data_IF_113517853595
#
_entry.id   IF_113517853595
#
_cell.length_a   1.000
_cell.length_b   1.000
_cell.length_c   1.000
_cell.angle_alpha   90.00
_cell.angle_beta   90.00
_cell.angle_gamma   90.00
#
_symmetry.space_group_name_H-M   'P 1'
#
loop_
_entity.id
_entity.type
_entity.pdbx_description
1 polymer ?
#
# COMPACT_ATOMS: atom_id res chain seq x y z
N UNK A 1 28.48 -11.73 -11.20
CA UNK A 1 28.05 -10.77 -10.19
C UNK A 1 27.75 -9.50 -10.98
N UNK A 2 26.54 -8.99 -10.76
CA UNK A 2 25.34 -8.08 -11.04
C UNK A 2 25.91 -6.52 -10.57
N UNK A 3 26.14 -5.54 -10.34
CA UNK A 3 27.04 -4.52 -9.79
C UNK A 3 25.09 -3.74 -9.29
N UNK A 4 25.34 -4.28 -7.79
CA UNK A 4 23.94 -4.19 -7.08
C UNK A 4 23.51 -2.62 -7.34
N UNK A 5 22.43 -2.04 -7.78
CA UNK A 5 21.95 -0.94 -7.27
C UNK A 5 21.98 -0.47 -5.90
N UNK A 6 22.50 -0.09 -5.11
CA UNK A 6 22.53 0.21 -3.80
C UNK A 6 21.92 1.55 -3.60
N UNK A 7 20.64 1.22 -3.95
CA UNK A 7 19.34 2.19 -2.87
C UNK A 7 19.75 1.98 -1.84
N UNK A 8 19.33 2.77 -0.96
CA UNK A 8 19.35 2.41 0.71
C UNK A 8 18.27 1.66 1.13
N UNK A 9 18.92 1.12 2.82
CA UNK A 9 18.36 -0.44 2.91
C UNK A 9 16.67 0.35 3.51
N UNK A 10 15.47 -0.67 3.32
CA UNK A 10 14.33 -0.14 3.63
C UNK A 10 14.15 -0.06 5.27
N UNK A 11 15.38 -0.79 5.89
CA UNK A 11 15.42 -0.44 7.36
C UNK A 11 14.64 -1.73 8.22
N UNK A 12 14.57 -1.94 9.62
CA UNK A 12 13.64 -2.94 10.32
C UNK A 12 12.11 -2.57 10.72
N UNK A 13 11.38 -3.56 10.41
CA UNK A 13 9.86 -3.27 10.58
C UNK A 13 9.71 -2.60 11.69
N UNK A 14 8.74 -1.64 11.76
CA UNK A 14 8.14 -1.01 12.95
C UNK A 14 6.63 -1.31 12.95
N UNK A 15 6.83 -2.25 14.24
CA UNK A 15 5.61 -3.23 14.22
C UNK A 15 4.04 -2.12 15.11
N UNK A 16 4.72 -0.91 15.48
CA UNK A 16 3.69 -0.12 15.85
C UNK A 16 2.60 0.71 14.93
N UNK A 17 3.90 1.12 13.28
CA UNK A 17 2.91 1.49 12.79
C UNK A 17 2.15 0.81 11.97
N UNK A 18 2.38 -0.57 11.79
CA UNK A 18 1.60 -1.69 11.56
C UNK A 18 0.28 -1.80 12.43
N UNK A 19 0.46 -1.76 13.41
CA UNK A 19 -0.64 -1.98 14.38
C UNK A 19 -1.76 -0.36 14.22
N UNK A 20 -1.18 0.95 14.11
CA UNK A 20 -2.05 1.87 13.65
C UNK A 20 -2.78 2.00 12.41
N UNK A 21 -1.81 1.26 11.55
CA UNK A 21 -2.41 1.20 10.19
C UNK A 21 -3.61 -0.01 10.27
N UNK A 22 -3.53 -0.92 11.16
CA UNK A 22 -4.71 -1.40 10.87
C UNK A 22 -5.53 -1.18 11.62
N UNK A 23 -5.51 -0.23 12.57
CA UNK A 23 -6.70 0.46 13.51
C UNK A 23 -7.49 1.56 12.77
N UNK A 24 -6.60 1.90 11.65
CA UNK A 24 -7.48 3.09 10.85
C UNK A 24 -8.34 2.34 9.53
N UNK A 25 -7.49 1.38 9.46
CA UNK A 25 -8.49 0.22 8.09
C UNK A 25 -9.78 -0.42 9.16
N UNK A 26 -9.77 -0.82 10.19
CA UNK A 26 -11.03 -1.17 10.84
C UNK A 26 -11.52 -0.63 10.95
N UNK A 27 -11.52 0.90 11.23
CA UNK A 27 -11.75 2.78 11.25
C UNK A 27 -12.73 2.44 10.32
N UNK A 28 -11.89 2.84 9.67
CA UNK A 28 -12.67 2.99 8.11
C UNK A 28 -13.63 2.08 7.28
N UNK A 29 -12.96 1.23 7.07
CA UNK A 29 -13.43 -0.09 6.27
C UNK A 29 -14.15 -0.72 6.74
N UNK A 30 -15.91 -0.74 6.50
CA UNK A 30 -16.60 -1.96 6.70
C UNK A 30 -16.68 -3.63 6.68
N UNK A 31 -15.69 -3.52 5.02
CA UNK A 31 -15.43 -3.98 4.47
C UNK A 31 -13.97 -5.17 4.58
N UNK A 32 -13.62 -4.81 5.57
CA UNK A 32 -12.40 -5.24 6.46
C UNK A 32 -13.00 -6.84 6.59
N UNK A 33 -12.75 -8.11 6.53
CA UNK A 33 -12.80 -9.45 7.13
C UNK A 33 -12.00 -9.44 7.89
N UNK A 34 -11.00 -9.94 7.28
CA UNK A 34 -9.85 -10.70 8.49
C UNK A 34 -8.52 -9.13 8.30
N UNK A 35 -7.92 -9.12 9.78
CA UNK A 35 -6.23 -8.98 9.88
C UNK A 35 -5.58 -9.90 10.85
N UNK A 36 -4.31 -9.96 9.78
CA UNK A 36 -3.06 -11.07 10.16
C UNK A 36 -1.53 -10.29 10.09
N UNK A 37 -0.95 -10.70 10.45
CA UNK A 37 0.43 -10.95 10.59
C UNK A 37 1.16 -12.06 9.94
N UNK A 38 1.95 -11.68 9.19
CA UNK A 38 2.82 -13.01 8.63
C UNK A 38 3.38 -13.74 9.80
N UNK A 39 3.81 -12.74 10.55
CA UNK A 39 4.62 -13.91 12.09
C UNK A 39 4.13 -13.38 13.05
N UNK A 40 4.13 -14.38 14.12
CA UNK A 40 3.53 -14.04 15.31
C UNK A 40 4.78 -13.74 16.55
N UNK A 41 5.95 -13.29 16.10
CA UNK A 41 6.55 -13.21 16.87
C UNK A 41 7.99 -11.86 16.32
N UNK A 42 8.20 -11.72 14.96
CA UNK A 42 8.59 -10.94 14.34
C UNK A 42 7.62 -10.45 13.02
N UNK A 43 6.76 -10.03 13.55
CA UNK A 43 6.06 -9.40 12.27
C UNK A 43 6.75 -8.97 11.30
N UNK A 44 6.75 -9.21 9.61
CA UNK A 44 7.15 -7.84 8.70
C UNK A 44 6.29 -7.55 8.37
N UNK A 45 4.90 -8.15 7.89
CA UNK A 45 4.45 -7.08 7.11
C UNK A 45 2.87 -7.44 8.13
N UNK A 46 1.84 -6.40 7.67
CA UNK A 46 0.30 -6.50 8.24
C UNK A 46 -0.75 -6.85 6.60
N UNK A 47 -1.20 -7.68 6.89
CA UNK A 47 -2.30 -8.43 5.61
C UNK A 47 -3.67 -8.28 6.19
N UNK A 48 -4.22 -7.12 5.26
CA UNK A 48 -5.73 -6.94 5.67
C UNK A 48 -6.63 -7.50 4.13
N UNK A 49 -7.06 -8.52 4.75
CA UNK A 49 -8.25 -9.10 4.05
C UNK A 49 -9.60 -8.39 3.70
N UNK A 50 -10.07 -7.88 2.37
CA UNK A 50 -11.65 -7.49 2.13
C UNK A 50 -12.31 -8.28 1.68
N UNK A 51 -13.89 -8.19 1.74
CA UNK A 51 -14.89 -8.72 1.50
C UNK A 51 -15.67 -8.69 -0.10
N UNK A 52 -14.41 -7.56 -0.59
CA UNK A 52 -14.76 -7.25 -2.34
C UNK A 52 -13.79 -6.88 -2.75
N UNK A 53 -13.47 -7.10 -4.00
CA UNK A 53 -12.48 -5.60 -4.91
C UNK A 53 -12.76 -4.90 -5.93
N UNK A 54 -11.49 -4.43 -6.63
CA UNK A 54 -11.82 -3.67 -7.81
C UNK A 54 -12.41 -3.69 -8.60
N UNK A 55 -13.59 -3.71 -9.49
CA UNK A 55 -14.33 -3.96 -10.45
C UNK A 55 -15.28 -5.24 -10.51
N UNK A 56 -15.06 -6.16 -11.03
CA UNK A 56 -15.27 -7.80 -10.84
C UNK A 56 -14.99 -8.92 -9.91
N UNK A 57 -13.76 -8.45 -8.93
CA UNK A 57 -13.12 -9.26 -8.37
C UNK A 57 -13.82 -8.85 -7.47
N UNK A 58 -14.43 -10.64 -6.24
CA UNK A 58 -15.21 -10.47 -5.20
C UNK A 58 -14.60 -10.84 -3.52
N UNK A 59 -13.04 -10.74 -3.33
CA UNK A 59 -11.93 -10.52 -2.74
C UNK A 59 -10.78 -9.66 -2.82
N UNK A 60 -10.89 -9.27 -2.23
CA UNK A 60 -9.03 -8.10 -2.30
C UNK A 60 -8.27 -8.63 -0.92
N UNK A 61 -6.60 -8.00 -0.85
CA UNK A 61 -6.10 -8.31 0.36
C UNK A 61 -5.06 -7.09 0.14
N UNK A 62 -4.65 -6.46 0.91
CA UNK A 62 -3.56 -5.12 1.02
C UNK A 62 -2.59 -5.91 1.82
N UNK A 63 -0.96 -6.18 1.24
CA UNK A 63 -0.15 -6.59 2.46
C UNK A 63 0.96 -4.92 2.52
N UNK A 64 1.13 -5.05 3.63
CA UNK A 64 1.57 -3.69 4.32
C UNK A 64 2.82 -3.53 5.20
N UNK A 65 3.29 -3.36 4.65
CA UNK A 65 5.69 -3.10 5.45
C UNK A 65 5.63 -1.36 5.88
N UNK A 66 6.29 -1.08 6.98
CA UNK A 66 6.39 0.14 7.45
C UNK A 66 7.72 -0.20 8.11
N UNK A 67 8.47 0.32 7.80
CA UNK A 67 10.29 0.49 8.36
C UNK A 67 10.53 1.73 9.36
N UNK A 68 11.29 1.60 10.80
CA UNK A 68 11.62 2.57 11.60
C UNK A 68 12.03 4.07 10.94
N UNK A 69 12.74 3.59 9.68
CA UNK A 69 12.80 5.11 8.87
C UNK A 69 11.20 5.53 7.97
N UNK A 70 11.23 4.99 8.11
CA UNK A 70 9.28 5.60 7.67
C UNK A 70 9.46 5.17 6.05
N UNK A 71 10.30 4.20 5.90
CA UNK A 71 9.64 3.69 4.49
C UNK A 71 8.38 2.74 4.35
N UNK A 72 7.69 2.24 3.54
CA UNK A 72 6.42 1.65 3.36
C UNK A 72 6.28 1.52 1.96
N UNK A 73 5.25 0.23 2.20
CA UNK A 73 4.84 -0.64 1.12
C UNK A 73 3.27 -0.94 1.23
N UNK A 74 2.44 -0.39 0.02
CA UNK A 74 0.82 -0.76 0.94
C UNK A 74 0.92 -1.73 -0.52
N UNK A 75 0.55 -2.92 -0.67
CA UNK A 75 -0.07 -3.95 -1.86
C UNK A 75 -0.98 -4.41 -1.92
N UNK A 76 -1.92 -4.03 -3.15
CA UNK A 76 -3.19 -4.42 -3.30
C UNK A 76 -3.10 -5.83 -4.44
N UNK A 77 -3.97 -6.61 -3.74
CA UNK A 77 -4.07 -7.58 -4.75
C UNK A 77 -5.16 -8.09 -4.88
N UNK A 78 -6.17 -8.46 -5.67
CA UNK A 78 -7.61 -9.07 -5.76
C UNK A 78 -7.74 -10.09 -6.59
N UNK A 79 -8.95 -10.67 -6.51
CA UNK A 79 -9.18 -12.01 -6.73
C UNK A 79 -9.29 -11.92 -8.78
N UNK A 80 -9.44 -10.64 -9.35
CA UNK A 80 -9.13 -10.54 -10.64
C UNK A 80 -8.38 -10.29 -11.30
N UNK A 81 -6.76 -10.84 -10.24
CA UNK A 81 -5.22 -10.37 -10.50
C UNK A 81 -5.11 -8.75 -10.86
N UNK A 82 -6.07 -7.85 -10.44
CA UNK A 82 -5.41 -6.65 -10.30
C UNK A 82 -4.72 -6.54 -9.16
N UNK A 83 -3.40 -6.31 -9.01
CA UNK A 83 -3.16 -5.42 -8.10
C UNK A 83 -2.12 -4.45 -8.43
N UNK A 84 -1.54 -3.09 -7.44
CA UNK A 84 -0.96 -2.24 -7.51
C UNK A 84 -0.35 -1.77 -5.85
N UNK A 85 0.45 -0.90 -5.80
CA UNK A 85 0.97 -0.45 -5.05
C UNK A 85 1.40 1.18 -4.42
N UNK A 86 1.53 1.17 -3.50
CA UNK A 86 2.45 2.42 -2.97
C UNK A 86 3.16 2.20 -2.38
N UNK A 87 4.39 2.52 -2.51
CA UNK A 87 6.07 2.95 -2.13
C UNK A 87 6.24 3.76 -2.13
N UNK A 88 7.35 4.00 -0.42
CA UNK A 88 8.02 4.69 -0.47
C UNK A 88 9.47 4.51 0.37
N UNK A 89 10.68 4.37 -0.68
CA UNK A 89 12.24 4.04 -0.14
C UNK A 89 13.12 4.33 -1.34
N UNK A 90 14.06 4.64 -0.89
CA UNK A 90 15.30 4.91 -1.66
C UNK A 90 15.22 4.18 -2.67
N UNK A 91 15.35 4.21 -4.47
CA UNK A 91 15.72 3.73 -5.32
C UNK A 91 16.58 4.26 -6.56
N UNK A 92 17.03 3.97 -7.65
CA UNK A 92 17.75 4.55 -8.20
C UNK A 92 16.54 4.72 -9.58
N UNK A 93 16.04 4.39 -9.82
CA UNK A 93 14.95 4.55 -11.32
C UNK A 93 13.68 5.27 -10.86
N UNK A 94 13.64 5.09 -10.26
CA UNK A 94 11.63 6.39 -9.50
C UNK A 94 12.01 7.00 -8.40
N UNK A 95 11.22 8.21 -8.16
CA UNK A 95 10.87 8.77 -7.06
C UNK A 95 10.60 8.29 -5.78
N UNK A 96 11.41 8.84 -4.76
CA UNK A 96 10.90 8.08 -3.25
C UNK A 96 9.99 7.63 -3.14
N UNK A 97 9.14 8.46 -2.89
CA UNK A 97 7.57 8.24 -3.01
C UNK A 97 6.91 7.61 -4.22
N UNK A 98 6.50 6.10 -4.50
CA UNK A 98 6.10 6.12 -6.08
C UNK A 98 4.96 5.54 -6.18
N UNK A 99 4.15 5.30 -7.01
CA UNK A 99 3.20 4.24 -7.37
C UNK A 99 3.28 3.18 -8.70
N UNK A 100 3.02 2.44 -7.74
CA UNK A 100 2.68 0.73 -9.19
C UNK A 100 1.32 1.09 -9.81
N UNK A 101 1.10 1.34 -11.24
CA UNK A 101 -0.32 1.76 -11.35
C UNK A 101 -0.77 -0.24 -11.74
N UNK A 102 -2.23 -0.52 -11.67
CA UNK A 102 -2.52 -1.28 -12.06
C UNK A 102 -2.36 -1.73 -13.42
N UNK A 103 -2.82 -3.17 -14.09
CA UNK A 103 -3.11 -4.12 -13.41
C UNK A 103 -1.86 -5.04 -12.63
N UNK A 104 -0.90 -4.84 -13.21
CA UNK A 104 0.11 -5.62 -12.56
C UNK A 104 1.37 -5.43 -11.98
N UNK A 105 1.13 -3.95 -11.32
CA UNK A 105 2.04 -3.41 -10.49
C UNK A 105 3.28 -3.10 -10.65
N UNK A 106 3.90 -3.38 -12.50
CA UNK A 106 5.15 -2.54 -12.59
C UNK A 106 6.34 -2.23 -12.66
N UNK A 107 7.23 -2.59 -12.38
CA UNK A 107 8.49 -1.67 -12.04
C UNK A 107 8.59 -0.64 -13.05
N UNK A 108 8.34 -0.96 -14.08
CA UNK A 108 8.99 0.16 -15.43
C UNK A 108 7.89 0.94 -15.57
N UNK A 109 6.13 1.01 -14.90
CA UNK A 109 5.05 1.62 -15.14
C UNK A 109 4.82 2.47 -13.64
N UNK A 110 6.40 2.68 -13.05
CA UNK A 110 6.28 3.20 -11.00
C UNK A 110 5.84 5.08 -11.48
N UNK A 111 5.38 5.39 -11.44
CA UNK A 111 4.74 7.23 -11.30
C UNK A 111 5.16 7.71 -9.71
N UNK A 112 5.21 9.19 -10.01
CA UNK A 112 5.39 9.49 -8.44
C UNK A 112 4.08 9.71 -7.99
N UNK A 113 4.17 9.39 -6.42
CA UNK A 113 3.02 9.16 -5.49
C UNK A 113 2.37 10.44 -5.85
N UNK A 114 1.16 10.64 -5.05
CA UNK A 114 0.22 11.87 -4.93
C UNK A 114 0.18 12.01 -3.67
N UNK A 115 0.62 11.39 -2.51
CA UNK A 115 0.91 11.48 -0.63
C UNK A 115 2.30 11.87 -0.57
N UNK A 116 1.98 13.04 -0.16
CA UNK A 116 3.35 14.03 0.43
C UNK A 116 3.23 13.51 2.09
N UNK A 117 2.23 13.41 2.76
CA UNK A 117 1.91 13.29 4.16
C UNK A 117 3.20 11.89 4.50
N UNK A 118 3.42 12.02 5.37
CA UNK A 118 4.79 11.17 6.28
C UNK A 118 4.44 10.50 7.62
N UNK A 119 3.16 10.96 8.06
CA UNK A 119 2.53 10.44 9.37
C UNK A 119 1.91 9.17 8.89
N UNK A 120 2.21 8.41 9.88
CA UNK A 120 1.52 6.58 9.65
C UNK A 120 -0.10 6.30 9.57
N UNK A 121 -0.61 7.48 10.04
CA UNK A 121 -2.48 7.25 10.06
C UNK A 121 -2.72 8.72 8.90
N UNK A 122 -1.77 9.51 8.57
CA UNK A 122 -2.11 10.02 7.39
C UNK A 122 -2.15 9.19 6.01
N UNK A 123 -0.61 8.68 6.34
CA UNK A 123 -0.43 7.81 4.95
C UNK A 123 -1.74 6.82 4.81
N UNK A 124 -1.94 5.78 6.00
CA UNK A 124 -3.17 4.88 5.68
C UNK A 124 -4.37 5.76 5.55
N UNK A 125 -4.74 6.59 5.26
CA UNK A 125 -6.25 7.45 5.70
C UNK A 125 -5.47 7.73 3.94
N UNK A 126 -4.68 8.06 3.68
CA UNK A 126 -5.08 8.55 2.17
C UNK A 126 -4.85 7.14 1.06
N UNK A 127 -4.40 6.52 1.72
CA UNK A 127 -4.54 5.04 0.51
C UNK A 127 -5.73 4.24 0.62
N UNK A 128 -6.27 4.63 2.01
CA UNK A 128 -8.03 4.17 2.00
C UNK A 128 -8.73 4.67 1.10
N UNK A 129 -8.61 6.30 1.37
CA UNK A 129 -9.14 7.09 0.34
C UNK A 129 -9.04 6.85 -0.81
N UNK A 130 -7.83 6.67 -1.55
CA UNK A 130 -7.94 6.66 -3.19
C UNK A 130 -8.45 4.93 -3.47
N UNK A 131 -7.90 4.15 -2.21
CA UNK A 131 -8.53 2.95 -3.31
C UNK A 131 -10.18 2.95 -2.83
N UNK A 132 -11.25 3.30 -1.96
CA UNK A 132 -12.38 3.44 -1.74
C UNK A 132 -13.05 4.43 -3.21
N UNK A 133 -12.10 5.28 -3.50
CA UNK A 133 -12.88 6.52 -4.63
C UNK A 133 -12.66 5.34 -5.89
N UNK A 134 -11.60 4.76 -6.43
CA UNK A 134 -11.29 3.67 -6.90
C UNK A 134 -12.56 2.38 -7.12
N UNK A 135 -12.95 2.20 -5.70
CA UNK A 135 -13.34 0.93 -5.69
C UNK A 135 -15.36 1.49 -6.13
N UNK A 136 -15.47 2.63 -5.54
CA UNK A 136 -17.14 3.25 -5.37
C UNK A 136 -17.11 3.79 -7.18
N UNK A 137 -16.11 4.33 -8.21
CA UNK A 137 -16.31 4.44 -9.47
C UNK A 137 -16.05 3.70 -10.21
N UNK A 138 -15.88 1.83 -9.62
CA UNK A 138 -15.21 1.03 -10.95
C UNK A 138 -14.32 1.50 -11.43
N UNK A 139 -13.43 2.67 -11.04
CA UNK A 139 -11.88 2.58 -12.22
C UNK A 139 -10.68 3.05 -11.84
N UNK A 140 -10.07 2.05 -11.80
CA UNK A 140 -9.06 1.88 -11.33
C UNK A 140 -7.81 2.77 -12.08
N UNK A 141 -8.33 4.02 -12.80
CA UNK A 141 -7.46 4.95 -13.05
C UNK A 141 -7.73 6.25 -11.83
N UNK A 142 -8.30 6.25 -10.80
CA UNK A 142 -9.01 6.88 -9.92
C UNK A 142 -7.94 6.98 -8.70
N UNK A 143 -7.09 5.68 -8.61
CA UNK A 143 -5.71 5.28 -8.14
C UNK A 143 -4.80 6.61 -8.29
N UNK A 144 -3.96 6.99 -7.12
CA UNK A 144 -3.10 8.32 -6.93
C UNK A 144 -3.40 9.26 -7.76
N UNK A 145 -4.98 9.78 -7.83
CA UNK A 145 -5.28 10.58 -8.53
C UNK A 145 -5.87 12.25 -7.36
N UNK A 146 -5.86 11.29 -6.08
CA UNK A 146 -6.32 12.67 -4.74
C UNK A 146 -5.41 13.13 -4.47
N UNK A 147 -5.28 14.76 -4.41
CA UNK A 147 -3.99 15.06 -3.95
C UNK A 147 -4.11 15.76 -2.53
N UNK A 148 -3.39 15.05 -1.69
CA UNK A 148 -3.20 15.73 -0.27
C UNK A 148 -4.60 14.79 -0.01
N UNK A 149 -4.58 13.75 0.19
CA UNK A 149 -5.94 13.29 0.79
C UNK A 149 -5.81 13.31 2.46
N UNK A 150 -6.84 13.63 3.27
CA UNK A 150 -6.58 13.91 5.03
C UNK A 150 -6.49 12.74 5.35
#
# INVERSE_FOLDING_TARGET
>A
MSNGDRAGEFGPIYLPALQRIRDVWLELEPMVEVVSYDDVVAPTELQISLSDGLGAADTARIDVQWSELGMYSFHYVDAADVNWRFDRHPNTHSPTAHFHPPPDATTAAAEPSRIDVTDVSLVARAVHAMWRVAYESADADRLNTVSNPP
#
